data_IF_454539765321
#
_entry.id   IF_454539765321
#
_cell.length_a   1.000
_cell.length_b   1.000
_cell.length_c   1.000
_cell.angle_alpha   90.00
_cell.angle_beta   90.00
_cell.angle_gamma   90.00
#
_symmetry.space_group_name_H-M   'P 1'
#
loop_
_entity.id
_entity.type
_entity.pdbx_description
1 polymer ?
#
# COMPACT_ATOMS: atom_id res chain seq x y z
N UNK A 1 -11.22 -2.00 -20.85
CA UNK A 1 -11.99 -3.09 -21.26
C UNK A 1 -13.00 -3.61 -21.34
N UNK A 2 -13.49 -4.39 -21.79
CA UNK A 2 -14.54 -5.60 -21.17
C UNK A 2 -15.97 -4.55 -20.90
N UNK A 3 -16.07 -3.16 -21.53
CA UNK A 3 -17.19 -2.09 -21.14
C UNK A 3 -16.26 -1.47 -19.60
N UNK A 4 -15.61 -0.99 -19.88
CA UNK A 4 -14.88 -1.00 -18.29
C UNK A 4 -14.45 -2.01 -17.07
N UNK A 5 -15.17 -3.19 -17.02
CA UNK A 5 -14.51 -4.07 -16.31
C UNK A 5 -13.54 -4.31 -15.88
N UNK A 6 -12.70 -4.20 -17.41
CA UNK A 6 -10.98 -4.81 -16.78
C UNK A 6 -10.18 -3.28 -16.89
N UNK A 7 -9.73 -2.82 -16.18
CA UNK A 7 -8.88 -1.88 -16.21
C UNK A 7 -6.89 -2.02 -15.75
N UNK A 8 -6.11 -1.82 -17.10
CA UNK A 8 -4.91 -1.91 -16.83
C UNK A 8 -3.77 -1.17 -17.06
N UNK A 9 -2.90 -0.55 -15.88
CA UNK A 9 -2.41 0.37 -16.23
C UNK A 9 -0.71 -0.41 -15.77
N UNK A 10 -0.29 0.40 -16.40
CA UNK A 10 1.63 -0.36 -16.99
C UNK A 10 2.18 1.43 -16.91
N UNK A 11 3.45 1.47 -16.64
CA UNK A 11 4.27 2.80 -16.15
C UNK A 11 5.15 2.29 -14.79
N UNK A 12 5.50 3.92 -14.23
CA UNK A 12 6.08 4.17 -13.46
C UNK A 12 5.35 5.06 -12.30
N UNK A 13 5.19 4.87 -11.22
CA UNK A 13 4.16 5.09 -10.31
C UNK A 13 4.60 4.55 -8.83
N UNK A 14 4.03 4.98 -7.72
CA UNK A 14 3.83 4.53 -6.51
C UNK A 14 2.78 3.44 -5.90
N UNK A 15 2.83 2.31 -5.15
CA UNK A 15 1.91 1.70 -4.91
C UNK A 15 0.93 2.08 -4.29
N UNK A 16 1.21 3.34 -3.18
CA UNK A 16 0.02 3.90 -2.51
C UNK A 16 -0.75 4.70 -3.69
N UNK A 17 -0.47 4.99 -4.91
CA UNK A 17 -1.17 5.74 -5.67
C UNK A 17 -2.43 4.90 -6.50
N UNK A 18 -2.85 3.43 -6.05
CA UNK A 18 -3.88 2.71 -6.85
C UNK A 18 -4.06 1.80 -5.10
N UNK A 19 -3.17 1.17 -4.25
CA UNK A 19 -3.19 0.10 -3.06
C UNK A 19 -3.21 1.32 -1.75
N UNK A 20 -4.30 0.67 -0.83
CA UNK A 20 -3.51 1.43 0.44
C UNK A 20 -4.27 2.27 0.67
N UNK A 21 -4.88 3.10 -0.84
CA UNK A 21 -4.87 4.99 -0.78
C UNK A 21 -5.79 5.63 0.12
N UNK A 22 -5.16 6.61 0.45
CA UNK A 22 -5.55 7.95 1.66
C UNK A 22 -5.70 9.08 1.21
N UNK A 23 -6.55 10.07 1.62
CA UNK A 23 -6.21 11.22 1.26
C UNK A 23 -5.11 11.90 1.82
N UNK A 24 -4.84 13.33 1.57
CA UNK A 24 -3.86 13.64 2.13
C UNK A 24 -3.34 15.13 2.42
N UNK A 25 -5.17 15.44 3.49
CA UNK A 25 -4.82 16.61 3.69
C UNK A 25 -4.55 17.22 5.29
N UNK A 26 -4.63 16.42 5.94
CA UNK A 26 -3.75 16.69 7.14
C UNK A 26 -2.04 16.69 6.57
N UNK A 27 -1.54 17.76 7.60
CA UNK A 27 0.19 17.55 7.76
C UNK A 27 0.56 16.39 8.19
N UNK A 28 -0.32 15.92 9.03
CA UNK A 28 1.08 14.85 9.62
C UNK A 28 0.70 13.27 9.24
N UNK A 29 2.13 12.48 8.99
CA UNK A 29 1.91 11.82 7.99
C UNK A 29 1.12 10.19 8.22
N UNK A 30 0.84 10.41 9.84
CA UNK A 30 -0.22 9.05 10.07
C UNK A 30 -1.27 9.27 9.73
N UNK A 31 -1.39 10.29 9.20
CA UNK A 31 -3.12 11.05 8.27
C UNK A 31 -3.19 11.09 6.64
N UNK A 32 -2.07 10.80 6.80
CA UNK A 32 -1.63 11.46 4.75
C UNK A 32 -0.84 9.78 4.34
N UNK A 33 -1.62 9.72 3.07
CA UNK A 33 -1.35 8.68 2.14
C UNK A 33 -1.42 7.22 2.57
N UNK A 34 -0.82 6.64 1.76
CA UNK A 34 -0.81 4.63 2.04
C UNK A 34 0.34 4.81 3.40
N UNK A 35 -0.69 4.43 4.48
CA UNK A 35 -0.17 4.03 5.68
C UNK A 35 1.20 2.81 5.34
N UNK A 36 0.64 2.04 4.76
CA UNK A 36 1.21 1.13 4.56
C UNK A 36 2.72 1.17 3.92
N UNK A 37 2.68 2.39 2.95
CA UNK A 37 4.31 2.94 2.54
C UNK A 37 4.98 4.19 3.91
N UNK A 38 4.21 3.74 4.73
CA UNK A 38 4.72 4.59 6.32
C UNK A 38 5.69 4.06 7.10
N UNK A 39 4.94 3.03 6.82
CA UNK A 39 5.52 1.75 8.09
C UNK A 39 6.65 0.78 7.59
N UNK A 40 5.98 0.70 6.45
CA UNK A 40 7.05 -0.34 5.62
C UNK A 40 7.83 0.40 4.53
N UNK A 41 8.04 1.33 4.88
CA UNK A 41 8.58 2.33 3.84
C UNK A 41 10.08 2.15 3.19
N UNK A 42 10.37 1.23 3.70
CA UNK A 42 12.16 0.22 3.02
C UNK A 42 11.84 -0.25 2.04
N UNK A 43 10.92 -0.54 1.32
CA UNK A 43 10.27 -1.50 0.58
C UNK A 43 9.44 -1.10 -0.39
N UNK A 44 8.01 -0.05 0.19
CA UNK A 44 7.04 0.29 -0.62
C UNK A 44 7.27 1.77 -0.74
N UNK A 45 7.18 2.56 -1.95
CA UNK A 45 7.69 3.34 -1.91
C UNK A 45 6.28 4.27 -2.27
N UNK A 46 6.02 5.34 -1.76
CA UNK A 46 4.56 6.00 -2.22
C UNK A 46 5.29 7.28 -2.81
N UNK A 47 4.16 7.87 -3.68
CA UNK A 47 4.34 9.61 -4.01
C UNK A 47 5.51 10.62 -3.14
N UNK A 48 6.71 10.91 -3.81
CA UNK A 48 6.93 10.77 -4.99
C UNK A 48 7.76 10.58 -5.77
N UNK A 49 8.12 8.92 -5.59
CA UNK A 49 8.91 7.76 -5.51
C UNK A 49 8.15 7.35 -6.55
N UNK A 50 8.70 6.99 -7.63
CA UNK A 50 8.17 6.03 -9.01
C UNK A 50 9.08 4.89 -9.21
N UNK A 51 7.95 3.65 -9.11
CA UNK A 51 8.86 2.50 -9.60
C UNK A 51 7.95 2.12 -11.04
N UNK A 52 9.16 0.74 -12.08
CA UNK A 52 8.28 0.20 -12.77
C UNK A 52 7.22 -0.38 -12.37
N UNK A 53 5.79 -0.75 -12.78
CA UNK A 53 4.79 -1.53 -12.37
C UNK A 53 3.68 -1.89 -13.24
N UNK A 54 3.36 -2.67 -13.01
CA UNK A 54 1.61 -3.37 -13.63
C UNK A 54 0.55 -3.14 -12.60
N UNK A 55 -0.71 -2.64 -12.79
CA UNK A 55 -1.75 -2.83 -12.13
C UNK A 55 -2.74 -3.80 -12.57
N UNK A 56 -3.65 -4.73 -12.32
CA UNK A 56 -4.93 -5.04 -13.14
C UNK A 56 -5.81 -4.62 -12.12
N UNK A 57 -7.15 -3.81 -12.55
CA UNK A 57 -8.28 -3.77 -11.65
C UNK A 57 -9.36 -4.70 -12.32
N UNK A 58 -10.12 -5.44 -11.63
CA UNK A 58 -11.20 -5.56 -12.20
C UNK A 58 -12.65 -5.13 -11.56
N UNK A 59 -13.45 -4.58 -12.25
CA UNK A 59 -14.72 -4.43 -11.31
C UNK A 59 -16.03 -5.38 -11.19
N UNK A 60 -15.93 -5.71 -10.19
CA UNK A 60 -17.22 -6.96 -9.98
C UNK A 60 -18.77 -5.93 -10.06
N UNK A 61 -18.78 -4.69 -9.56
CA UNK A 61 -19.60 -3.82 -9.45
C UNK A 61 -19.62 -2.68 -9.82
N UNK A 62 -20.70 -1.27 -9.64
CA UNK A 62 -20.10 0.16 -9.71
C UNK A 62 -19.77 0.18 -8.57
N UNK A 63 -20.26 -0.32 -7.52
CA UNK A 63 -19.34 0.34 -6.00
C UNK A 63 -18.50 -1.30 -6.00
N UNK A 64 -18.03 -2.22 -6.25
CA UNK A 64 -17.32 -3.06 -5.60
C UNK A 64 -15.86 -3.51 -6.60
N UNK A 65 -14.36 -3.83 -6.44
CA UNK A 65 -13.77 -3.99 -7.22
C UNK A 65 -12.72 -4.67 -6.45
N UNK A 66 -11.70 -5.38 -7.77
CA UNK A 66 -10.66 -5.82 -6.93
C UNK A 66 -9.51 -5.64 -7.65
N UNK A 67 -8.17 -5.68 -7.28
CA UNK A 67 -7.28 -5.33 -7.96
C UNK A 67 -5.79 -6.04 -7.46
N UNK A 68 -5.00 -6.07 -8.33
CA UNK A 68 -3.75 -6.91 -7.99
C UNK A 68 -2.26 -6.37 -8.96
N UNK A 69 -1.62 -5.84 -8.25
CA UNK A 69 -0.12 -4.87 -8.80
C UNK A 69 1.08 -6.12 -8.56
N UNK A 70 2.01 -5.56 -9.40
CA UNK A 70 3.29 -6.45 -9.49
C UNK A 70 4.41 -5.16 -9.89
N UNK A 71 5.13 -4.36 -8.71
CA UNK A 71 5.91 -3.39 -8.28
C UNK A 71 7.49 -3.50 -8.79
N UNK A 72 8.06 -3.04 -9.08
CA UNK A 72 9.71 -3.43 -8.85
C UNK A 72 10.33 -2.45 -7.91
N UNK A 73 10.66 -3.85 -6.68
CA UNK A 73 11.21 -3.50 -5.66
C UNK A 73 13.02 -3.33 -5.93
N UNK A 74 12.92 -1.68 -6.18
CA UNK A 74 14.34 -1.13 -5.97
C UNK A 74 14.57 -0.10 -5.31
N UNK A 75 15.50 -0.39 -4.19
CA UNK A 75 16.00 0.97 -3.50
C UNK A 75 16.86 1.69 -4.14
N UNK A 76 17.62 1.70 -4.89
CA UNK A 76 17.94 3.11 -5.44
C UNK A 76 17.32 3.80 -6.26
N UNK A 77 15.75 3.64 -6.29
CA UNK A 77 15.13 4.88 -6.57
C UNK A 77 15.10 5.79 -5.45
N UNK A 78 14.97 5.25 -4.30
CA UNK A 78 15.30 6.82 -3.27
C UNK A 78 16.82 7.45 -2.95
N UNK A 79 18.10 6.63 -3.88
CA UNK A 79 19.13 7.56 -3.54
C UNK A 79 18.75 9.12 -4.65
N UNK A 80 19.36 10.27 -4.08
CA UNK A 80 19.54 11.49 -5.11
C UNK A 80 20.49 11.31 -6.53
N UNK A 81 20.02 11.75 -7.56
CA UNK A 81 20.04 11.17 -8.54
C UNK A 81 19.58 10.65 -9.81
N UNK A 82 18.99 9.70 -8.54
CA UNK A 82 17.82 8.50 -9.49
C UNK A 82 16.67 8.67 -9.83
N UNK A 83 16.38 9.85 -9.76
CA UNK A 83 14.99 10.82 -9.74
C UNK A 83 14.25 10.80 -10.80
N UNK A 84 14.98 10.49 -12.19
CA UNK A 84 14.26 10.35 -13.13
C UNK A 84 14.83 8.68 -13.81
N UNK A 85 14.98 7.57 -13.24
CA UNK A 85 15.77 6.27 -13.49
C UNK A 85 14.84 5.70 -14.17
N UNK A 86 14.80 5.34 -15.13
CA UNK A 86 14.23 4.38 -16.32
C UNK A 86 14.62 3.24 -16.29
N UNK A 87 16.04 2.83 -16.03
CA UNK A 87 16.59 1.45 -15.64
C UNK A 87 16.03 0.76 -14.91
N UNK A 88 16.09 -0.50 -14.42
CA UNK A 88 15.34 -1.96 -13.61
C UNK A 88 17.15 -2.17 -13.25
N UNK A 89 18.40 -1.24 -13.28
CA UNK A 89 18.96 -1.92 -12.40
C UNK A 89 19.42 -1.69 -11.20
N UNK A 90 19.55 -2.50 -10.03
CA UNK A 90 19.31 -2.52 -8.66
C UNK A 90 17.92 -3.35 -8.22
N UNK A 91 17.04 -3.80 -8.72
CA UNK A 91 16.21 -4.35 -8.40
C UNK A 91 16.31 -5.47 -7.26
N UNK A 92 15.65 -5.80 -6.09
CA UNK A 92 16.26 -6.56 -5.03
C UNK A 92 14.87 -7.34 -5.47
N UNK A 93 13.47 -7.32 -6.06
CA UNK A 93 12.68 -8.16 -6.01
C UNK A 93 11.12 -7.56 -6.73
N UNK A 94 10.54 -7.66 -6.44
CA UNK A 94 8.93 -7.33 -6.89
C UNK A 94 7.51 -6.87 -5.32
N UNK A 95 7.22 -6.47 -5.43
CA UNK A 95 5.96 -6.20 -4.13
C UNK A 95 4.91 -6.65 -5.31
N UNK A 96 3.79 -7.19 -4.74
CA UNK A 96 2.81 -7.78 -5.34
C UNK A 96 1.59 -7.69 -4.18
N UNK A 97 0.52 -6.54 -4.19
CA UNK A 97 -0.22 -5.83 -3.85
C UNK A 97 -1.38 -6.94 -4.23
N UNK A 98 -2.58 -6.88 -3.13
CA UNK A 98 -3.65 -7.28 -3.58
C UNK A 98 -4.93 -6.40 -2.67
N UNK A 99 -5.88 -6.29 -3.28
CA UNK A 99 -6.70 -5.25 -2.83
C UNK A 99 -8.04 -5.38 -3.55
N UNK A 100 -8.78 -5.19 -2.04
CA UNK A 100 -10.46 -5.53 -2.58
C UNK A 100 -10.91 -4.31 -2.28
N UNK A 101 -12.05 -3.27 -2.51
CA UNK A 101 -12.44 -2.21 -2.27
C UNK A 101 -13.74 -1.92 -2.95
N UNK A 102 -14.44 -1.31 -1.48
CA UNK A 102 -16.29 -1.37 -1.50
C UNK A 102 -16.36 0.19 -1.65
N UNK A 103 -17.29 0.25 -2.25
CA UNK A 103 -17.44 1.93 -2.58
C UNK A 103 -19.11 2.21 -1.92
N UNK A 104 -20.20 1.77 -1.14
CA UNK A 104 -21.77 1.67 -1.00
C UNK A 104 -22.25 2.75 -0.46
N UNK A 105 -23.19 3.42 -0.63
CA UNK A 105 -23.49 4.11 -0.10
C UNK A 105 -24.99 4.06 0.89
N UNK A 106 -24.37 4.81 1.81
CA UNK A 106 -25.25 4.16 3.41
C UNK A 106 -25.90 4.85 3.78
N UNK A 107 -27.13 3.96 4.77
CA UNK A 107 -28.02 4.71 5.54
C UNK A 107 -29.14 5.58 4.70
N UNK A 108 -30.84 5.87 4.93
CA UNK A 108 -31.59 6.80 4.27
C UNK A 108 -30.85 7.99 3.30
N UNK A 109 -29.71 8.48 3.71
CA UNK A 109 -29.18 9.93 3.16
C UNK A 109 -28.25 8.91 1.74
N UNK A 110 -28.04 8.12 1.55
CA UNK A 110 -27.11 7.35 0.71
C UNK A 110 -26.17 8.04 0.83
N UNK A 111 -25.42 8.11 2.04
CA UNK A 111 -23.83 8.51 2.44
C UNK A 111 -23.33 8.15 1.73
N UNK A 112 -21.69 8.63 0.90
CA UNK A 112 -20.89 7.70 0.46
C UNK A 112 -19.57 7.29 1.43
N UNK A 113 -19.07 5.65 1.27
CA UNK A 113 -18.45 5.26 2.21
C UNK A 113 -16.99 4.35 0.80
N UNK A 114 -16.10 4.10 1.75
CA UNK A 114 -15.03 3.82 0.81
C UNK A 114 -14.77 2.68 2.13
N UNK A 115 -14.27 1.32 1.96
CA UNK A 115 -13.83 -0.04 2.57
C UNK A 115 -13.05 -0.54 1.84
N UNK A 116 -11.49 -0.26 2.27
CA UNK A 116 -10.37 -0.87 1.42
C UNK A 116 -9.85 -2.59 2.51
N UNK A 117 -9.63 -3.79 2.02
CA UNK A 117 -8.80 -4.91 2.53
C UNK A 117 -7.92 -5.05 1.61
N UNK A 118 -6.70 -5.56 2.42
CA UNK A 118 -5.83 -5.78 1.33
C UNK A 118 -4.61 -6.06 1.93
N UNK A 119 -3.42 -6.97 0.87
CA UNK A 119 -2.57 -7.81 1.34
C UNK A 119 -1.16 -7.38 0.48
N UNK A 120 -0.07 -7.26 1.21
CA UNK A 120 1.34 -7.38 -0.11
C UNK A 120 2.23 -8.27 0.89
N UNK A 121 2.70 -8.55 -0.29
CA UNK A 121 3.67 -9.70 -0.48
C UNK A 121 5.18 -9.29 -1.15
N UNK A 122 6.12 -9.09 -0.51
CA UNK A 122 7.47 -8.90 -1.26
C UNK A 122 8.36 -9.72 -1.09
N UNK A 123 9.28 -9.94 -2.47
CA UNK A 123 9.88 -11.03 -3.00
C UNK A 123 11.31 -10.61 -2.84
N UNK A 124 11.39 -9.53 -2.07
CA UNK A 124 12.66 -8.34 -1.33
C UNK A 124 13.28 -9.64 -0.49
N UNK A 125 14.90 -9.87 -0.36
CA UNK A 125 15.36 -10.55 0.81
C UNK A 125 14.94 -8.86 1.84
N UNK A 126 14.90 -9.63 3.53
CA UNK A 126 14.68 -8.67 4.90
C UNK A 126 15.28 -9.52 5.39
N UNK A 127 16.08 -8.49 6.22
CA UNK A 127 16.56 -9.15 7.57
C UNK A 127 15.93 -9.03 9.11
N UNK A 128 16.06 -10.19 9.51
CA UNK A 128 15.19 -10.51 10.85
C UNK A 128 15.80 -9.34 11.95
N UNK A 129 15.06 -8.86 12.87
CA UNK A 129 14.89 -8.33 13.81
C UNK A 129 15.59 -8.14 15.10
N UNK A 130 15.71 -10.12 15.23
CA UNK A 130 16.32 -10.20 16.16
C UNK A 130 17.78 -11.47 16.59
N UNK A 131 16.80 -12.39 15.50
CA UNK A 131 17.85 -13.27 15.25
C UNK A 131 19.25 -13.20 14.40
N UNK A 132 20.48 -13.79 14.71
CA UNK A 132 21.61 -14.02 13.84
C UNK A 132 21.57 -14.94 12.51
N UNK A 133 22.50 -15.57 11.82
CA UNK A 133 22.18 -16.08 10.82
C UNK A 133 22.30 -17.92 11.42
N UNK A 134 22.38 -18.14 12.39
CA UNK A 134 22.87 -19.03 13.71
C UNK A 134 21.09 -19.26 14.74
N UNK A 135 20.85 -18.24 14.43
CA UNK A 135 19.38 -18.34 15.23
C UNK A 135 19.69 -17.88 17.25
N UNK A 136 20.60 -17.19 17.50
CA UNK A 136 20.88 -17.09 18.29
C UNK A 136 20.34 -15.35 18.03
N UNK A 137 19.94 -14.85 19.81
CA UNK A 137 20.44 -13.15 19.77
C UNK A 137 21.55 -12.46 19.02
N UNK A 138 20.78 -11.76 17.87
CA UNK A 138 22.14 -11.22 17.14
C UNK A 138 22.96 -9.62 18.36
N UNK A 139 22.15 -9.39 19.06
CA UNK A 139 23.34 -8.55 19.61
C UNK A 139 23.84 -8.81 20.40
N UNK A 140 24.24 -10.39 21.26
CA UNK A 140 25.24 -11.21 21.79
C UNK A 140 26.50 -11.65 21.14
N UNK A 141 25.67 -12.13 19.55
CA UNK A 141 26.65 -12.79 18.99
C UNK A 141 27.06 -11.76 18.09
N UNK A 142 27.18 -10.63 17.79
CA UNK A 142 27.65 -9.50 16.43
C UNK A 142 27.86 -10.11 15.47
N UNK A 143 27.05 -11.35 14.94
CA UNK A 143 26.99 -11.99 13.77
C UNK A 143 25.98 -11.42 12.67
N UNK A 144 26.32 -11.64 11.67
CA UNK A 144 25.03 -11.33 10.43
C UNK A 144 23.92 -11.71 10.30
N UNK A 145 22.43 -10.54 10.53
CA UNK A 145 21.26 -11.19 10.78
C UNK A 145 20.74 -12.22 10.17
N UNK A 146 19.78 -12.88 10.24
CA UNK A 146 18.95 -13.91 9.52
C UNK A 146 18.72 -13.45 8.29
N UNK A 147 18.63 -13.66 7.19
CA UNK A 147 17.79 -13.29 6.11
C UNK A 147 16.28 -13.96 5.79
N UNK A 148 15.58 -13.49 5.74
CA UNK A 148 14.04 -13.84 5.32
C UNK A 148 14.05 -13.53 3.60
N UNK A 149 13.31 -14.28 3.20
CA UNK A 149 13.03 -14.21 1.17
C UNK A 149 11.97 -13.60 0.87
N UNK A 150 11.66 -12.70 2.40
CA UNK A 150 10.05 -11.93 2.05
C UNK A 150 9.94 -11.81 2.90
N UNK A 151 8.90 -10.37 2.79
CA UNK A 151 7.98 -9.56 3.73
C UNK A 151 6.56 -9.46 3.36
N UNK A 152 5.55 -9.69 4.75
CA UNK A 152 4.35 -9.52 4.25
C UNK A 152 3.48 -8.80 4.94
N UNK A 153 2.29 -8.58 4.52
CA UNK A 153 1.52 -7.71 5.67
C UNK A 153 0.22 -7.34 5.27
N UNK A 154 -0.93 -6.73 5.83
CA UNK A 154 -2.40 -6.71 5.55
C UNK A 154 -2.77 -5.38 6.21
N UNK A 155 -3.50 -4.78 5.38
CA UNK A 155 -4.22 -3.48 5.93
C UNK A 155 -5.69 -3.38 5.83
N UNK A 156 -5.84 -2.29 6.79
CA UNK A 156 -8.03 -1.92 6.09
C UNK A 156 -7.67 -0.28 6.23
N UNK A 157 -8.71 -0.14 5.36
CA UNK A 157 -9.03 1.43 5.18
C UNK A 157 -10.34 1.64 5.28
N UNK A 158 -11.54 2.06 6.14
CA UNK A 158 -12.00 2.74 6.07
C UNK A 158 -12.95 4.29 6.16
N UNK A 159 -13.88 4.72 5.32
CA UNK A 159 -13.89 6.25 5.36
C UNK A 159 -15.53 6.06 5.27
N UNK A 160 -16.12 7.02 5.96
CA UNK A 160 -17.57 6.72 5.81
C UNK A 160 -18.17 8.19 5.96
N UNK A 161 -19.17 9.26 5.30
CA UNK A 161 -19.64 10.21 5.53
C UNK A 161 -20.89 9.75 6.11
N UNK A 162 -21.04 10.11 7.85
CA UNK A 162 -22.12 9.69 8.42
C UNK A 162 -23.40 10.64 9.05
N UNK A 163 -22.83 12.06 8.37
CA UNK A 163 -24.43 12.70 8.38
C UNK A 163 -24.19 13.88 6.90
N UNK A 164 -25.41 14.14 6.24
CA UNK A 164 -25.05 15.44 5.65
C UNK A 164 -26.01 16.84 6.44
N UNK A 165 -25.25 18.37 6.28
CA UNK A 165 -25.48 18.89 7.12
C UNK A 165 -26.75 19.35 6.17
N UNK A 166 -28.25 19.66 7.27
CA UNK A 166 -29.41 20.16 6.62
C UNK A 166 -29.86 19.85 4.81
N UNK A 167 -29.51 18.12 4.99
CA UNK A 167 -29.62 17.80 3.69
C UNK A 167 -28.89 17.60 2.57
N UNK A 168 -27.30 18.49 2.80
CA UNK A 168 -26.32 18.56 1.56
C UNK A 168 -25.32 17.75 1.69
N UNK A 169 -25.28 16.74 1.00
CA UNK A 169 -24.29 15.75 0.58
C UNK A 169 -22.93 16.56 0.41
N UNK A 170 -22.59 17.60 0.05
CA UNK A 170 -21.50 17.99 -0.11
C UNK A 170 -20.71 18.79 1.31
N UNK A 171 -21.60 18.78 2.33
CA UNK A 171 -21.24 18.73 3.88
C UNK A 171 -21.53 17.97 4.33
N UNK A 172 -20.69 17.85 5.86
CA UNK A 172 -21.20 16.95 6.90
C UNK A 172 -20.15 16.43 7.50
N UNK A 173 -20.20 15.56 8.81
CA UNK A 173 -18.90 15.02 9.37
C UNK A 173 -18.50 13.49 8.25
N UNK A 174 -17.51 13.18 8.04
CA UNK A 174 -16.94 11.78 8.02
C UNK A 174 -15.73 11.51 8.80
N UNK A 175 -16.01 10.01 8.70
CA UNK A 175 -15.17 9.04 9.90
C UNK A 175 -14.16 8.43 9.28
N UNK A 176 -13.00 8.51 9.35
CA UNK A 176 -12.22 7.53 9.08
C UNK A 176 -11.35 6.48 9.83
N UNK A 177 -10.57 5.70 9.50
CA UNK A 177 -9.70 4.51 9.97
C UNK A 177 -8.64 4.10 9.39
N UNK A 178 -7.90 3.69 10.10
CA UNK A 178 -6.64 3.12 9.20
C UNK A 178 -5.92 1.82 10.00
N UNK A 179 -5.69 1.02 9.66
CA UNK A 179 -5.30 -0.34 10.39
C UNK A 179 -3.67 -1.18 9.42
N UNK A 180 -2.99 -1.28 9.80
CA UNK A 180 -1.73 -1.75 8.94
C UNK A 180 -1.25 -3.01 10.51
N UNK A 181 -0.91 -4.16 9.53
CA UNK A 181 -0.03 -5.51 10.02
C UNK A 181 0.82 -5.73 9.35
N UNK A 182 2.03 -5.71 10.18
CA UNK A 182 3.33 -6.68 9.38
C UNK A 182 3.69 -8.03 9.98
N UNK A 183 4.31 -8.32 9.25
CA UNK A 183 5.21 -9.29 9.90
C UNK A 183 6.46 -9.35 10.94
N UNK A 184 6.06 -9.67 12.01
CA UNK A 184 7.11 -9.60 13.14
C UNK A 184 8.39 -9.77 13.17
N UNK A 185 8.90 -10.68 11.90
CA UNK A 185 10.19 -11.39 11.68
C UNK A 185 11.06 -10.31 11.40
N UNK A 186 10.53 -9.02 10.34
CA UNK A 186 11.35 -8.23 9.18
C UNK A 186 10.73 -6.69 9.88
N UNK A 187 9.60 -6.65 10.75
CA UNK A 187 9.11 -5.49 10.81
C UNK A 187 9.02 -4.95 12.18
#
# INVERSE_FOLDING_TARGET
FLDDALDVKFGRFGEGEDFNSFPCDFQNLAFCGSQVGNWVGGIWYNWPVSQWALRVKYNLSPEFFVQVGAYEQNPSNLETGNGFKLSGSGTQGAILPVELVWSPKVGPQQLPGEYRLGYYYSTAKADDVYEDVNGQPQALTGDAFKSHGSKHGWWVVAQQQVTAHDGDASRGLSLFANFTVHDQATN
#
